data_IF_117659872630
#
_entry.id   IF_117659872630
#
_cell.length_a   1.000
_cell.length_b   1.000
_cell.length_c   1.000
_cell.angle_alpha   90.00
_cell.angle_beta   90.00
_cell.angle_gamma   90.00
#
_symmetry.space_group_name_H-M   'P 1'
#
loop_
_entity.id
_entity.type
_entity.pdbx_description
1 polymer ?
#
# COMPACT_ATOMS: atom_id res chain seq x y z
N UNK A 1 19.88 13.65 -24.59
CA UNK A 1 19.05 12.18 -23.69
C UNK A 1 18.10 13.23 -22.71
N UNK A 2 16.67 13.24 -23.05
CA UNK A 2 16.00 13.88 -21.64
C UNK A 2 15.85 13.04 -21.01
N UNK A 3 15.97 13.09 -19.91
CA UNK A 3 16.31 12.06 -18.81
C UNK A 3 15.11 12.35 -18.30
N UNK A 4 14.05 11.40 -18.24
CA UNK A 4 12.56 11.35 -17.65
C UNK A 4 13.28 11.80 -15.95
N UNK A 5 12.43 13.15 -15.51
CA UNK A 5 12.67 13.04 -14.32
C UNK A 5 11.90 12.63 -13.74
N UNK A 6 12.45 11.44 -13.09
CA UNK A 6 11.57 10.81 -11.93
C UNK A 6 10.96 11.66 -10.57
N UNK A 7 9.42 12.13 -10.95
CA UNK A 7 9.00 13.29 -9.83
C UNK A 7 7.75 12.14 -9.18
N UNK A 8 8.18 12.35 -8.03
CA UNK A 8 7.07 12.10 -6.64
C UNK A 8 6.17 13.33 -6.02
N UNK A 9 5.07 13.77 -5.64
CA UNK A 9 5.03 14.29 -5.03
C UNK A 9 3.56 13.11 -4.12
N UNK A 10 4.41 14.03 -2.82
CA UNK A 10 3.57 13.05 -1.50
C UNK A 10 2.78 14.19 -0.20
N UNK A 11 1.90 13.57 -0.80
CA UNK A 11 0.83 14.44 0.00
C UNK A 11 0.22 13.73 1.63
N UNK A 12 0.56 14.68 2.47
CA UNK A 12 0.58 14.16 4.05
C UNK A 12 2.16 13.89 4.82
N UNK A 13 2.85 14.78 4.99
CA UNK A 13 4.30 14.67 5.54
C UNK A 13 3.95 14.60 7.37
N UNK A 14 3.02 13.22 7.08
CA UNK A 14 3.32 12.72 8.66
C UNK A 14 4.25 11.42 8.82
N UNK A 15 4.07 10.79 9.85
CA UNK A 15 5.21 9.82 10.18
C UNK A 15 5.61 8.74 9.17
N UNK A 16 4.41 8.09 8.47
CA UNK A 16 4.66 7.51 7.15
C UNK A 16 5.22 7.83 5.94
N UNK A 17 4.32 9.43 5.44
CA UNK A 17 4.97 10.21 4.55
C UNK A 17 6.52 10.32 4.88
N UNK A 18 6.84 10.82 5.52
CA UNK A 18 8.22 10.98 5.96
C UNK A 18 9.17 10.09 6.05
N UNK A 19 8.82 8.19 6.85
CA UNK A 19 9.87 7.55 6.27
C UNK A 19 9.64 7.27 5.00
N UNK A 20 8.58 7.16 4.07
CA UNK A 20 8.90 7.15 2.69
C UNK A 20 9.53 8.19 1.79
N UNK A 21 9.76 9.46 2.80
CA UNK A 21 10.30 10.19 2.28
C UNK A 21 11.93 10.42 1.75
N UNK A 22 12.10 9.92 3.65
CA UNK A 22 13.42 9.42 3.97
C UNK A 22 13.88 8.02 3.27
N UNK A 23 13.08 7.08 2.82
CA UNK A 23 13.54 6.32 1.98
C UNK A 23 13.60 6.21 0.66
N UNK A 24 12.92 6.98 0.16
CA UNK A 24 13.26 7.60 -0.74
C UNK A 24 14.87 8.14 -1.09
N UNK A 25 15.21 9.12 -0.36
CA UNK A 25 16.23 9.61 -0.27
C UNK A 25 17.37 8.69 0.22
N UNK A 26 17.80 7.67 0.85
CA UNK A 26 18.35 7.35 1.06
C UNK A 26 18.61 5.56 -0.05
N UNK A 27 17.95 5.43 -0.61
CA UNK A 27 17.56 4.28 -1.92
C UNK A 27 17.98 5.22 -3.50
N UNK A 28 17.99 6.88 -3.41
CA UNK A 28 18.23 7.57 -4.91
C UNK A 28 16.60 6.83 -5.80
N UNK A 29 15.64 6.83 -5.28
CA UNK A 29 14.26 6.11 -6.08
C UNK A 29 13.75 7.44 -6.64
N UNK A 30 14.15 8.41 -6.41
CA UNK A 30 13.73 9.52 -7.49
C UNK A 30 14.37 10.62 -7.49
N UNK A 31 14.09 12.11 -8.55
CA UNK A 31 14.75 12.69 -8.69
C UNK A 31 14.06 13.91 -8.59
N UNK A 32 12.91 14.27 -8.02
CA UNK A 32 12.37 15.32 -7.89
C UNK A 32 11.06 14.68 -6.66
N UNK A 33 10.98 15.56 -5.72
CA UNK A 33 10.31 14.89 -4.08
C UNK A 33 9.55 16.37 -4.17
N UNK A 34 8.35 16.36 -4.27
CA UNK A 34 7.61 17.77 -3.79
C UNK A 34 7.02 17.19 -2.57
N UNK A 35 6.76 17.58 -1.24
CA UNK A 35 6.27 17.44 -0.30
C UNK A 35 4.97 18.40 0.22
N UNK A 36 3.46 18.14 0.21
CA UNK A 36 2.18 19.04 0.33
C UNK A 36 2.05 19.07 1.63
N UNK A 37 1.40 19.14 2.53
CA UNK A 37 0.54 19.14 3.89
C UNK A 37 0.17 19.93 4.37
N UNK A 38 -1.30 20.16 4.67
CA UNK A 38 -2.41 20.88 5.47
C UNK A 38 -1.91 22.14 6.16
N UNK A 39 -0.61 21.58 6.63
CA UNK A 39 0.60 22.78 7.60
C UNK A 39 1.73 22.89 6.94
N UNK A 40 1.80 23.82 5.81
CA UNK A 40 2.58 24.32 5.02
C UNK A 40 4.53 24.29 5.59
N UNK A 41 4.07 24.68 6.96
CA UNK A 41 5.24 25.29 7.73
C UNK A 41 5.96 23.84 8.19
N UNK A 42 5.49 22.67 8.33
CA UNK A 42 5.66 21.51 8.32
C UNK A 42 6.63 21.20 7.04
N UNK A 43 5.40 20.73 5.91
CA UNK A 43 6.43 20.35 4.69
C UNK A 43 7.64 21.13 4.73
N UNK A 44 7.22 22.38 4.42
CA UNK A 44 8.69 23.36 4.78
C UNK A 44 9.97 22.73 5.57
N UNK A 45 9.98 23.10 6.43
CA UNK A 45 10.80 21.83 7.80
C UNK A 45 11.24 20.76 7.21
N UNK A 46 9.80 19.63 7.39
CA UNK A 46 10.76 18.29 6.50
C UNK A 46 11.23 18.38 5.08
N UNK A 47 11.05 19.43 4.34
CA UNK A 47 11.74 19.47 3.17
C UNK A 47 13.39 20.59 3.26
N UNK A 48 13.46 20.91 4.26
CA UNK A 48 15.11 21.54 4.93
C UNK A 48 15.74 20.84 5.59
N UNK A 49 15.06 20.12 6.55
CA UNK A 49 15.91 18.73 7.07
C UNK A 49 16.28 17.41 6.12
N UNK A 50 15.34 17.29 5.10
CA UNK A 50 16.13 16.26 4.05
C UNK A 50 17.03 16.62 3.53
N UNK A 51 16.90 17.77 3.01
CA UNK A 51 17.97 18.67 2.18
C UNK A 51 19.56 18.84 2.96
N UNK A 52 19.38 19.35 4.23
CA UNK A 52 20.41 19.12 4.54
C UNK A 52 21.26 17.44 4.61
N UNK A 53 20.05 16.54 4.78
CA UNK A 53 20.80 15.34 5.00
C UNK A 53 21.48 14.74 3.31
N UNK A 54 21.09 15.52 2.15
CA UNK A 54 21.30 15.57 0.97
C UNK A 54 23.28 15.44 0.76
N UNK A 55 24.12 16.20 1.65
CA UNK A 55 25.55 16.42 1.53
C UNK A 55 25.88 15.04 2.21
N UNK A 56 25.15 14.17 2.37
CA UNK A 56 25.81 12.97 3.17
C UNK A 56 24.97 12.13 2.34
N UNK A 57 24.37 11.93 1.29
CA UNK A 57 23.92 10.73 0.65
C UNK A 57 24.18 10.97 -0.53
N UNK A 58 24.24 9.71 -1.73
CA UNK A 58 24.35 9.22 -2.71
C UNK A 58 23.48 9.69 -3.71
N UNK A 59 22.37 10.56 -3.19
CA UNK A 59 21.25 10.91 -3.67
C UNK A 59 21.56 12.24 -4.36
N UNK A 60 20.98 12.48 -5.56
CA UNK A 60 20.84 13.83 -6.47
C UNK A 60 19.82 14.36 -6.73
N UNK A 61 18.91 14.50 -5.22
CA UNK A 61 17.39 14.97 -5.15
C UNK A 61 17.18 16.44 -5.23
N UNK A 62 16.00 16.59 -6.05
CA UNK A 62 15.52 18.06 -5.75
C UNK A 62 14.28 17.72 -4.62
N UNK A 63 14.08 18.49 -3.45
CA UNK A 63 13.37 18.28 -2.32
C UNK A 63 12.86 19.43 -2.57
N UNK A 64 11.43 20.09 -2.15
CA UNK A 64 10.73 20.90 -1.72
C UNK A 64 9.10 21.09 -1.43
N UNK A 65 9.01 21.91 -0.50
CA UNK A 65 7.63 22.02 -0.34
C UNK A 65 6.93 22.65 -1.41
N UNK A 66 5.92 21.87 -1.76
CA UNK A 66 5.17 22.50 -2.88
C UNK A 66 3.34 22.54 -2.62
N UNK A 67 2.82 22.83 -3.47
CA UNK A 67 1.21 22.95 -4.29
C UNK A 67 1.05 22.00 -4.69
N UNK A 68 -0.57 21.78 -4.99
CA UNK A 68 -1.14 21.13 -5.75
C UNK A 68 -0.90 21.13 -7.18
N UNK A 69 -0.69 22.35 -8.04
CA UNK A 69 0.00 22.87 -9.34
C UNK A 69 1.25 21.70 -9.40
N UNK A 70 1.93 21.73 -9.04
CA UNK A 70 3.04 20.87 -8.68
C UNK A 70 3.02 19.33 -8.78
N UNK A 71 1.79 18.31 -9.19
CA UNK A 71 0.87 17.56 -9.50
C UNK A 71 0.97 17.48 -10.79
N UNK A 72 1.10 18.52 -11.53
CA UNK A 72 1.12 18.38 -13.23
C UNK A 72 1.75 17.31 -13.78
N UNK A 73 2.79 17.59 -13.55
CA UNK A 73 4.07 16.87 -14.20
C UNK A 73 4.75 15.80 -13.15
N UNK A 74 4.39 15.15 -12.31
CA UNK A 74 4.54 13.96 -11.64
C UNK A 74 3.87 12.59 -12.17
N UNK A 75 4.83 11.67 -11.72
CA UNK A 75 4.81 11.00 -12.32
C UNK A 75 4.01 9.25 -11.59
N UNK A 76 4.08 10.15 -10.11
CA UNK A 76 3.85 9.50 -9.00
C UNK A 76 2.84 10.02 -8.18
N UNK A 77 1.68 10.33 -7.72
CA UNK A 77 0.92 11.19 -6.43
C UNK A 77 1.11 10.02 -5.83
N UNK A 78 1.75 10.41 -4.08
CA UNK A 78 1.41 8.97 -2.78
C UNK A 78 0.73 9.82 -2.25
N UNK A 79 -0.57 9.46 -1.77
CA UNK A 79 -1.53 9.98 -0.48
C UNK A 79 -1.28 8.94 0.51
N UNK A 80 -0.39 9.92 1.79
CA UNK A 80 -0.48 8.76 3.27
C UNK A 80 -1.15 10.45 4.10
N UNK A 81 -1.67 11.39 3.68
CA UNK A 81 -2.86 12.18 4.51
C UNK A 81 -3.74 11.65 5.14
N UNK A 82 -4.32 11.33 6.21
CA UNK A 82 -5.16 11.14 6.72
C UNK A 82 -5.78 11.49 8.17
N UNK A 83 -6.45 11.60 8.95
CA UNK A 83 -7.06 11.15 10.48
C UNK A 83 -6.98 10.16 11.03
N UNK A 84 -6.57 10.54 12.16
CA UNK A 84 -6.21 9.58 12.93
C UNK A 84 -7.85 9.23 14.01
N UNK A 85 -8.02 7.87 14.06
CA UNK A 85 -9.01 7.64 14.61
C UNK A 85 -9.19 8.38 16.15
N UNK A 86 -10.69 9.09 16.64
CA UNK A 86 -10.53 9.59 17.57
C UNK A 86 -11.07 8.15 19.10
N UNK A 87 -10.54 8.77 20.33
CA UNK A 87 -11.09 7.19 21.16
C UNK A 87 -12.92 8.04 21.08
N UNK A 88 -13.61 6.30 21.47
CA UNK A 88 -14.69 6.38 21.36
C UNK A 88 -15.34 6.22 19.66
N UNK A 89 -14.88 6.67 18.40
CA UNK A 89 -15.06 6.78 16.99
C UNK A 89 -15.61 5.39 16.54
N UNK A 90 -16.99 5.68 15.62
CA UNK A 90 -16.67 4.05 14.77
C UNK A 90 -15.67 4.31 13.79
N UNK A 91 -15.41 3.01 12.96
CA UNK A 91 -14.86 2.80 11.81
C UNK A 91 -15.74 3.65 10.72
N UNK A 92 -16.89 3.80 10.80
CA UNK A 92 -17.69 4.17 9.65
C UNK A 92 -17.57 5.47 9.94
N UNK A 93 -17.72 6.39 10.93
CA UNK A 93 -16.97 7.94 10.93
C UNK A 93 -15.87 8.42 10.80
N UNK A 94 -14.98 7.56 11.32
CA UNK A 94 -13.19 8.06 11.05
C UNK A 94 -13.39 7.79 9.24
N UNK A 95 -14.20 6.55 8.65
CA UNK A 95 -14.04 6.17 7.24
C UNK A 95 -14.55 7.73 6.44
N UNK A 96 -15.74 8.08 7.13
CA UNK A 96 -16.12 9.58 6.36
C UNK A 96 -15.28 10.50 6.17
N UNK A 97 -14.82 11.10 7.23
CA UNK A 97 -13.92 11.59 7.76
C UNK A 97 -12.56 11.83 6.74
N UNK A 98 -11.85 10.73 6.51
CA UNK A 98 -11.16 10.38 5.65
C UNK A 98 -11.50 10.43 3.95
N UNK A 99 -12.71 10.24 4.38
CA UNK A 99 -13.60 10.32 2.19
C UNK A 99 -13.71 11.82 1.83
N UNK A 100 -13.78 12.64 2.94
CA UNK A 100 -13.62 14.06 2.94
C UNK A 100 -12.29 14.96 2.77
N UNK A 101 -11.30 14.18 3.46
CA UNK A 101 -10.24 14.65 3.04
C UNK A 101 -9.70 14.28 1.64
N UNK A 102 -9.81 12.80 1.31
CA UNK A 102 -9.52 12.28 0.10
C UNK A 102 -10.22 13.62 -1.11
N UNK A 103 -11.33 13.70 -1.32
CA UNK A 103 -12.03 14.38 -1.48
C UNK A 103 -10.95 15.87 -1.80
N UNK A 104 -10.96 16.59 -0.81
CA UNK A 104 -10.38 17.75 -0.98
C UNK A 104 -8.76 17.91 -1.49
N UNK A 105 -8.06 16.45 -1.66
CA UNK A 105 -6.84 16.07 -2.33
C UNK A 105 -7.17 15.70 -3.70
N UNK A 106 -7.77 14.77 -4.04
CA UNK A 106 -8.07 14.31 -5.24
C UNK A 106 -8.81 15.34 -6.23
N UNK A 107 -9.40 16.11 -6.21
CA UNK A 107 -9.92 17.41 -6.82
C UNK A 107 -9.14 18.58 -7.31
N UNK A 108 -8.17 19.12 -6.24
CA UNK A 108 -7.18 19.97 -6.76
C UNK A 108 -6.12 18.78 -7.75
N UNK A 109 -5.82 17.51 -6.89
CA UNK A 109 -4.45 17.03 -8.07
C UNK A 109 -5.16 16.35 -9.06
N UNK A 110 -6.62 16.31 -10.20
CA UNK A 110 -6.89 15.95 -11.21
C UNK A 110 -6.82 17.32 -11.53
N UNK A 111 -7.17 18.26 -11.10
CA UNK A 111 -7.77 19.88 -11.23
C UNK A 111 -6.31 20.76 -11.97
N UNK A 112 -5.24 20.17 -11.45
CA UNK A 112 -3.72 20.48 -11.83
C UNK A 112 -3.45 19.71 -13.08
N UNK A 113 -3.91 19.11 -13.69
CA UNK A 113 -3.57 18.39 -15.16
C UNK A 113 -2.95 16.96 -14.87
N UNK A 114 -2.86 16.34 -13.52
CA UNK A 114 -1.90 15.33 -13.31
C UNK A 114 -2.29 14.26 -14.03
N UNK A 115 -1.71 13.50 -14.73
CA UNK A 115 -1.90 12.01 -15.71
C UNK A 115 -1.20 10.97 -15.28
N UNK A 116 -0.56 10.74 -14.32
CA UNK A 116 0.47 9.99 -13.30
C UNK A 116 -0.46 8.46 -12.69
N UNK A 117 -0.07 8.17 -11.53
CA UNK A 117 -0.07 7.04 -11.13
C UNK A 117 -1.01 7.56 -9.59
N UNK A 118 -1.83 7.61 -9.25
CA UNK A 118 -2.24 7.45 -7.77
C UNK A 118 -1.52 6.16 -6.95
N UNK A 119 -0.81 6.47 -6.10
CA UNK A 119 -0.63 5.36 -4.79
C UNK A 119 -0.57 5.81 -3.49
N UNK A 120 -1.66 5.12 -2.83
CA UNK A 120 -2.50 5.22 -1.72
C UNK A 120 -1.97 3.97 -0.54
N UNK A 121 -1.57 4.96 0.57
CA UNK A 121 -1.43 4.48 1.43
C UNK A 121 -2.03 4.57 3.01
N UNK A 122 -2.93 5.29 2.68
CA UNK A 122 -4.25 6.10 4.09
C UNK A 122 -4.94 4.75 4.15
N UNK A 123 -5.05 4.31 5.66
CA UNK A 123 -6.20 3.56 5.90
C UNK A 123 -7.12 3.76 5.89
N UNK A 124 -8.36 3.14 5.99
CA UNK A 124 -8.75 1.48 5.55
C UNK A 124 -7.93 1.72 3.87
N UNK A 125 -6.86 1.30 3.77
CA UNK A 125 -6.22 1.00 2.29
C UNK A 125 -7.40 1.17 1.20
N UNK A 126 -7.70 -0.04 1.07
CA UNK A 126 -8.67 -0.77 -0.12
C UNK A 126 -9.63 -0.17 -0.19
N UNK A 127 -10.37 0.42 0.96
CA UNK A 127 -11.86 1.74 0.51
C UNK A 127 -11.38 2.82 -0.31
N UNK A 128 -9.81 3.54 0.91
CA UNK A 128 -9.59 4.74 0.30
C UNK A 128 -9.10 4.65 -1.39
N UNK A 129 -8.41 3.81 -1.85
CA UNK A 129 -7.79 3.04 -2.94
C UNK A 129 -9.37 3.42 -4.10
N UNK A 130 -10.20 2.89 -3.80
CA UNK A 130 -11.59 2.70 -4.51
C UNK A 130 -12.08 3.68 -4.23
N UNK A 131 -11.64 4.97 -3.55
CA UNK A 131 -12.48 6.41 -3.09
C UNK A 131 -11.93 6.79 -3.98
N UNK A 132 -10.56 7.09 -4.32
CA UNK A 132 -9.58 7.63 -5.34
C UNK A 132 -9.93 7.01 -6.67
N UNK A 133 -10.21 6.20 -6.71
CA UNK A 133 -10.61 5.61 -8.10
C UNK A 133 -12.17 6.61 -8.49
N UNK A 134 -13.13 6.42 -7.49
CA UNK A 134 -14.41 7.02 -7.97
C UNK A 134 -14.30 8.62 -7.95
N UNK A 135 -13.46 9.08 -7.48
CA UNK A 135 -13.22 10.50 -7.11
C UNK A 135 -12.57 10.87 -8.57
N UNK A 136 -11.90 10.13 -8.76
CA UNK A 136 -10.24 11.18 -9.70
C UNK A 136 -11.00 10.53 -11.11
N UNK A 137 -11.84 9.60 -11.48
CA UNK A 137 -11.82 8.76 -12.77
C UNK A 137 -11.31 8.29 -13.85
N UNK A 138 -10.18 7.90 -12.87
CA UNK A 138 -9.02 7.39 -13.82
C UNK A 138 -9.21 5.74 -14.16
N UNK A 139 -7.94 5.40 -15.06
CA UNK A 139 -8.34 4.26 -15.55
C UNK A 139 -7.53 3.72 -13.95
N UNK A 140 -8.13 2.22 -14.06
CA UNK A 140 -7.84 1.95 -12.53
C UNK A 140 -6.55 1.06 -12.48
N UNK A 141 -6.48 1.13 -13.66
CA UNK A 141 -4.31 0.89 -13.99
C UNK A 141 -3.34 1.72 -13.07
N UNK A 142 -3.71 2.96 -13.01
CA UNK A 142 -3.40 3.94 -12.87
C UNK A 142 -3.40 4.19 -11.03
N UNK A 143 -3.92 3.22 -10.52
CA UNK A 143 -4.98 3.07 -8.94
C UNK A 143 -4.41 2.34 -8.59
N UNK A 144 -3.81 2.67 -7.38
CA UNK A 144 -3.39 1.49 -6.43
C UNK A 144 -3.12 1.63 -5.15
N UNK A 145 -3.11 1.08 -4.37
CA UNK A 145 -3.19 0.83 -2.80
C UNK A 145 -1.66 0.10 -2.56
N UNK A 146 -1.17 0.38 -1.30
CA UNK A 146 0.01 -0.06 -0.68
C UNK A 146 -0.77 -2.08 -0.53
N UNK A 147 -1.67 -2.13 -0.23
CA UNK A 147 -2.81 -3.81 -0.01
C UNK A 147 -1.95 -4.34 0.79
N UNK A 148 -1.53 -5.34 1.10
CA UNK A 148 -1.10 -6.29 1.57
C UNK A 148 0.60 -6.63 1.13
N UNK A 149 1.14 -5.45 1.06
CA UNK A 149 2.42 -5.37 0.29
C UNK A 149 3.06 -5.28 1.94
N UNK A 150 3.26 -4.77 2.60
CA UNK A 150 3.72 -5.22 4.06
C UNK A 150 3.29 -5.82 5.10
N UNK A 151 2.37 -6.76 4.97
CA UNK A 151 1.59 -7.95 5.67
C UNK A 151 2.67 -9.18 4.91
N UNK A 152 2.35 -8.41 3.34
CA UNK A 152 3.50 -9.93 2.98
C UNK A 152 5.42 -9.45 2.95
N UNK A 153 5.55 -8.78 3.30
CA UNK A 153 7.05 -9.09 3.71
C UNK A 153 6.77 -9.56 5.31
N UNK A 154 5.69 -9.12 6.18
CA UNK A 154 5.90 -9.78 7.60
C UNK A 154 6.06 -10.78 7.44
N UNK A 155 4.84 -11.91 6.72
CA UNK A 155 4.94 -13.12 6.76
C UNK A 155 6.20 -13.53 6.11
N UNK A 156 7.24 -13.05 5.37
CA UNK A 156 8.21 -13.26 4.60
C UNK A 156 9.29 -13.58 5.75
N UNK A 157 9.02 -12.80 6.59
CA UNK A 157 10.23 -12.46 7.35
C UNK A 157 10.50 -13.37 8.84
N UNK A 158 8.58 -13.74 9.14
CA UNK A 158 8.52 -14.75 10.14
C UNK A 158 8.98 -16.11 9.40
N UNK A 159 8.63 -16.00 8.22
CA UNK A 159 8.50 -17.65 7.84
C UNK A 159 10.69 -17.29 7.40
N UNK A 160 11.21 -16.28 7.52
CA UNK A 160 12.39 -16.63 7.61
C UNK A 160 13.29 -16.85 8.43
N UNK A 161 12.73 -16.74 9.53
CA UNK A 161 13.16 -16.89 10.92
C UNK A 161 13.03 -18.18 11.47
N UNK A 162 11.78 -18.90 11.18
CA UNK A 162 11.25 -20.19 11.47
C UNK A 162 12.19 -21.14 10.58
N UNK A 163 12.24 -20.71 9.26
CA UNK A 163 13.26 -22.00 8.64
C UNK A 163 14.14 -21.51 8.54
N UNK A 164 14.91 -20.35 9.10
CA UNK A 164 16.57 -20.31 8.94
C UNK A 164 16.71 -19.99 7.47
N UNK A 165 16.15 -19.12 6.74
CA UNK A 165 16.46 -18.78 5.22
C UNK A 165 16.32 -17.16 5.09
N UNK A 166 17.03 -17.02 4.11
CA UNK A 166 16.68 -15.34 3.99
C UNK A 166 15.19 -15.48 2.98
N UNK A 167 14.41 -14.45 3.53
CA UNK A 167 13.33 -14.19 3.45
C UNK A 167 12.74 -13.70 1.79
N UNK A 168 13.71 -13.60 1.33
CA UNK A 168 14.28 -13.20 -0.77
C UNK A 168 13.83 -14.42 -1.08
N UNK A 169 14.17 -15.43 -0.49
CA UNK A 169 13.86 -16.93 -0.98
C UNK A 169 12.61 -17.59 -0.92
N UNK A 170 11.85 -16.97 -0.37
CA UNK A 170 10.27 -17.66 0.09
C UNK A 170 9.21 -16.51 -0.64
N UNK A 171 8.45 -17.57 -1.52
CA UNK A 171 7.65 -17.23 -2.59
C UNK A 171 6.44 -17.28 -1.52
N UNK A 172 5.81 -16.63 -0.85
CA UNK A 172 4.41 -16.42 0.08
C UNK A 172 4.05 -15.12 -0.16
N UNK A 173 3.00 -14.67 -0.11
CA UNK A 173 1.28 -13.71 0.10
C UNK A 173 0.91 -13.73 0.89
N UNK A 174 0.55 -12.18 1.03
CA UNK A 174 -0.97 -12.16 2.10
C UNK A 174 -2.00 -11.88 0.90
N UNK A 175 -3.22 -12.35 0.80
CA UNK A 175 -4.28 -11.99 0.01
C UNK A 175 -5.59 -11.01 1.02
N UNK A 176 -6.21 -10.38 0.75
CA UNK A 176 -7.61 -10.14 1.03
C UNK A 176 -7.66 -8.32 1.19
N UNK A 177 -8.27 -7.85 1.92
CA UNK A 177 -8.36 -6.82 2.85
C UNK A 177 -7.01 -6.49 3.64
N UNK A 178 -6.63 -5.48 3.57
CA UNK A 178 -5.28 -5.44 4.49
C UNK A 178 -6.04 -4.51 6.21
N UNK A 179 -5.86 -5.77 6.91
CA UNK A 179 -6.88 -6.06 7.70
C UNK A 179 -7.13 -7.14 8.59
N UNK A 180 -8.16 -7.11 9.49
CA UNK A 180 -8.59 -8.43 10.22
C UNK A 180 -9.14 -9.47 9.02
N UNK A 181 -9.30 -9.54 7.85
CA UNK A 181 -9.83 -10.63 7.13
C UNK A 181 -9.04 -11.06 5.97
N UNK A 182 -7.56 -10.57 5.96
CA UNK A 182 -6.12 -10.92 5.27
C UNK A 182 -6.12 -12.43 5.46
N UNK A 183 -5.65 -13.07 4.83
CA UNK A 183 -5.04 -14.67 4.99
C UNK A 183 -3.94 -14.52 3.88
N UNK A 184 -2.95 -16.22 4.57
CA UNK A 184 -2.62 -16.50 3.50
C UNK A 184 -2.57 -18.02 2.74
N UNK A 185 -2.46 -17.85 1.44
CA UNK A 185 -2.51 -19.10 0.64
C UNK A 185 -1.82 -19.89 0.60
N UNK A 186 -1.70 -20.76 1.66
CA UNK A 186 -0.80 -21.86 2.04
C UNK A 186 -0.62 -22.97 1.10
N UNK A 187 -1.45 -23.26 -0.03
CA UNK A 187 -1.17 -23.76 -0.84
C UNK A 187 -0.70 -23.52 -2.01
N UNK A 188 -0.05 -22.19 -1.86
CA UNK A 188 0.58 -21.16 -2.92
C UNK A 188 2.25 -20.91 -2.45
N UNK A 189 2.63 -20.93 -1.73
CA UNK A 189 3.81 -20.63 -0.25
C UNK A 189 4.65 -21.44 -0.71
N UNK A 190 5.97 -21.11 -0.85
CA UNK A 190 6.90 -21.60 -1.58
C UNK A 190 8.28 -21.01 -0.33
N UNK A 191 9.21 -21.73 -0.67
CA UNK A 191 10.60 -21.77 -0.27
C UNK A 191 11.20 -22.45 -1.94
N UNK A 192 11.56 -21.20 -2.64
CA UNK A 192 12.43 -21.83 -3.65
C UNK A 192 11.39 -22.38 -4.52
N UNK A 193 11.36 -23.44 -5.07
CA UNK A 193 10.21 -24.19 -5.62
C UNK A 193 9.56 -25.33 -5.04
N UNK A 194 10.21 -25.71 -4.10
CA UNK A 194 9.21 -26.40 -2.45
C UNK A 194 8.22 -26.11 -2.08
N UNK A 195 6.95 -26.54 -2.19
CA UNK A 195 5.36 -26.02 -1.36
C UNK A 195 6.24 -26.29 0.26
N UNK A 196 5.94 -24.95 1.04
CA UNK A 196 6.27 -24.99 2.50
C UNK A 196 5.10 -26.12 3.01
N UNK A 197 3.79 -26.34 2.53
CA UNK A 197 3.12 -27.57 3.05
C UNK A 197 3.76 -28.99 2.31
N UNK A 198 4.54 -29.45 1.88
CA UNK A 198 4.81 -30.23 1.30
C UNK A 198 6.21 -30.18 2.57
N UNK A 199 7.19 -28.93 2.47
CA UNK A 199 8.43 -29.37 3.91
C UNK A 199 7.71 -29.53 4.59
N UNK A 200 6.39 -29.41 5.51
CA UNK A 200 5.79 -29.72 6.51
C UNK A 200 5.82 -31.09 6.76
N UNK A 201 5.20 -31.83 5.16
CA UNK A 201 4.94 -33.27 5.44
C UNK A 201 6.50 -34.48 5.34
N UNK A 202 7.36 -33.23 5.21
CA UNK A 202 8.65 -34.29 5.20
C UNK A 202 9.83 -33.82 6.00
N UNK A 203 9.21 -32.79 6.97
CA UNK A 203 10.53 -32.37 7.95
C UNK A 203 9.64 -32.57 9.12
N UNK A 204 9.44 -33.32 10.11
CA UNK A 204 8.70 -33.02 11.39
C UNK A 204 9.32 -31.96 12.24
N UNK A 205 10.05 -31.07 12.10
CA UNK A 205 10.37 -30.53 12.56
C UNK A 205 9.58 -28.90 12.00
N UNK A 206 8.99 -28.56 10.85
CA UNK A 206 8.25 -27.70 10.28
C UNK A 206 6.54 -28.47 10.74
N UNK A 207 6.15 -27.49 11.96
CA UNK A 207 5.05 -28.08 12.13
C UNK A 207 3.87 -26.97 11.26
N UNK A 208 2.35 -27.28 10.78
CA UNK A 208 1.68 -26.90 9.96
C UNK A 208 1.19 -25.87 11.10
N UNK A 209 0.84 -26.64 12.08
CA UNK A 209 0.29 -25.48 13.40
C UNK A 209 1.11 -24.33 13.69
N UNK A 210 2.11 -24.18 13.64
CA UNK A 210 3.12 -23.06 13.59
C UNK A 210 2.91 -21.82 12.52
N UNK A 211 2.34 -22.41 11.26
CA UNK A 211 2.44 -22.04 9.77
C UNK A 211 0.90 -21.23 10.61
N UNK A 212 0.20 -21.60 11.04
CA UNK A 212 -1.09 -20.55 11.55
C UNK A 212 -0.91 -19.36 12.50
N UNK A 213 -0.34 -20.06 13.12
CA UNK A 213 0.57 -19.01 14.58
C UNK A 213 1.11 -17.83 13.68
N UNK A 214 2.09 -18.03 12.38
CA UNK A 214 2.71 -17.32 12.08
C UNK A 214 1.65 -15.88 11.32
N UNK A 215 0.45 -16.63 10.70
CA UNK A 215 -0.20 -16.05 9.73
C UNK A 215 -1.19 -15.19 11.22
N UNK A 216 -1.51 -15.54 12.27
CA UNK A 216 -2.30 -14.88 13.00
C UNK A 216 -1.20 -13.81 13.53
N UNK A 217 0.19 -13.99 13.83
CA UNK A 217 1.04 -12.88 14.00
C UNK A 217 1.52 -11.84 13.08
N UNK A 218 1.18 -12.12 12.13
CA UNK A 218 1.34 -11.26 10.90
C UNK A 218 0.19 -10.45 10.70
N UNK A 219 -1.36 -11.01 11.29
CA UNK A 219 -2.33 -10.15 11.12
C UNK A 219 -2.40 -9.00 12.61
N UNK A 220 -2.03 -9.54 13.70
CA UNK A 220 -1.43 -8.52 14.65
C UNK A 220 -0.26 -8.29 14.95
N UNK A 221 0.89 -7.65 13.83
CA UNK A 221 1.93 -6.96 13.94
C UNK A 221 1.78 -5.51 14.24
N UNK A 222 0.32 -5.07 13.06
CA UNK A 222 0.23 -3.65 13.29
C UNK A 222 0.47 -3.58 15.12
N UNK A 223 -1.05 -3.84 15.69
CA UNK A 223 -1.30 -3.44 16.64
C UNK A 223 0.16 -3.74 17.93
N UNK A 224 0.21 -4.90 17.98
CA UNK A 224 1.95 -5.18 18.78
C UNK A 224 2.74 -3.52 18.62
N UNK A 225 2.82 -3.54 16.94
CA UNK A 225 3.85 -2.35 16.70
C UNK A 225 3.24 -0.60 17.80
N UNK A 226 2.23 -0.88 17.14
CA UNK A 226 1.34 0.53 17.57
C UNK A 226 1.22 0.88 19.24
N UNK A 227 0.91 -0.79 19.89
CA UNK A 227 0.87 -0.45 21.45
C UNK A 227 2.40 -0.24 21.84
N UNK A 228 3.51 -0.66 21.43
CA UNK A 228 5.22 -0.07 21.72
C UNK A 228 5.44 0.88 21.51
N UNK A 229 5.24 1.71 20.52
CA UNK A 229 5.87 3.04 19.88
C UNK A 229 4.67 3.91 19.65
N UNK A 230 3.37 3.51 19.11
CA UNK A 230 2.19 4.45 19.35
C UNK A 230 1.98 4.67 18.01
N UNK A 231 2.80 4.21 16.93
CA UNK A 231 2.70 3.95 15.78
C UNK A 231 3.48 3.41 14.72
N UNK A 232 2.95 2.68 13.33
CA UNK A 232 4.10 1.68 12.52
C UNK A 232 4.31 2.71 11.13
N UNK A 233 5.13 3.12 10.66
CA UNK A 233 6.00 3.95 9.97
C UNK A 233 7.08 3.14 8.97
N UNK A 234 8.18 2.67 9.53
CA UNK A 234 8.79 2.32 8.38
C UNK A 234 8.71 1.29 7.80
N UNK A 235 8.07 0.33 8.23
CA UNK A 235 8.19 -1.01 7.06
C UNK A 235 7.12 -0.72 5.98
N UNK A 236 5.97 0.47 6.27
CA UNK A 236 5.28 1.06 4.98
C UNK A 236 5.79 1.61 4.33
N UNK A 237 7.05 2.96 4.77
CA UNK A 237 7.54 3.59 4.29
C UNK A 237 8.80 2.37 2.72
N UNK A 238 9.48 1.48 3.93
CA UNK A 238 10.07 0.42 2.82
C UNK A 238 9.11 0.08 1.68
N UNK A 239 7.62 -0.37 2.42
CA UNK A 239 6.97 -1.01 0.53
C UNK A 239 6.58 0.23 -0.04
N UNK A 240 6.19 1.37 0.19
CA UNK A 240 5.86 2.55 -0.77
C UNK A 240 7.03 2.66 -1.72
N UNK A 241 8.37 2.85 -1.15
CA UNK A 241 9.64 2.91 -1.86
C UNK A 241 10.08 1.81 -2.93
N UNK A 242 9.66 0.52 -2.13
CA UNK A 242 9.83 -0.66 -3.49
C UNK A 242 8.48 -0.61 -4.31
N UNK A 243 7.46 -0.01 -3.96
CA UNK A 243 6.70 -0.07 -5.10
C UNK A 243 7.10 1.03 -6.30
N UNK A 244 7.32 2.11 -5.55
CA UNK A 244 7.65 3.17 -6.62
C UNK A 244 8.79 2.97 -7.40
N UNK A 245 9.68 2.11 -6.75
CA UNK A 245 10.70 1.42 -7.62
C UNK A 245 10.55 0.76 -9.11
N UNK A 246 9.54 -0.09 -8.55
CA UNK A 246 8.88 -0.82 -9.81
C UNK A 246 8.41 -0.24 -10.80
N UNK A 247 7.91 0.66 -10.69
CA UNK A 247 6.94 2.04 -11.49
C UNK A 247 8.30 2.45 -12.07
N UNK A 248 9.34 2.94 -11.60
CA UNK A 248 10.11 3.97 -11.90
C UNK A 248 11.18 2.70 -12.71
N UNK A 249 11.82 1.41 -12.32
CA UNK A 249 12.81 1.12 -12.90
C UNK A 249 11.74 0.23 -14.13
N UNK A 250 10.63 0.47 -14.12
CA UNK A 250 9.91 -0.69 -15.55
C UNK A 250 9.80 -1.99 -15.46
N UNK A 251 10.36 -2.52 -13.99
CA UNK A 251 10.41 -3.85 -13.48
C UNK A 251 9.71 -4.84 -13.72
N UNK A 252 8.38 -4.74 -13.96
CA UNK A 252 7.49 -5.57 -14.09
C UNK A 252 7.38 -6.92 -12.89
N UNK A 253 7.42 -6.16 -11.72
CA UNK A 253 7.79 -6.47 -10.17
C UNK A 253 6.25 -7.22 -9.83
N UNK A 254 6.44 -8.47 -9.17
CA UNK A 254 5.19 -9.08 -8.38
C UNK A 254 5.13 -8.49 -7.31
N UNK A 255 3.86 -7.44 -6.56
CA UNK A 255 3.67 -7.25 -5.47
C UNK A 255 2.39 -7.38 -5.13
N UNK A 256 1.65 -7.39 -4.26
CA UNK A 256 0.66 -7.46 -3.33
C UNK A 256 -0.29 -6.43 -3.34
N UNK A 257 -0.39 -5.37 -4.05
CA UNK A 257 -0.96 -4.23 -3.98
C UNK A 257 -2.56 -4.41 -3.81
N UNK A 258 -3.28 -3.24 -3.56
CA UNK A 258 -4.24 -3.12 -3.53
C UNK A 258 -5.06 -2.65 -5.00
N UNK A 259 -5.69 -3.93 -5.86
CA UNK A 259 -5.66 -3.50 -6.82
C UNK A 259 -7.38 -3.97 -7.23
N UNK A 260 -8.12 -3.35 -8.12
CA UNK A 260 -9.27 -3.34 -8.66
C UNK A 260 -9.51 -4.93 -9.51
N UNK A 261 -10.02 -5.99 -8.91
CA UNK A 261 -10.69 -6.95 -9.16
C UNK A 261 -12.04 -6.90 -10.43
N UNK A 262 -11.55 -7.57 -11.44
CA UNK A 262 -12.55 -7.21 -12.80
C UNK A 262 -12.77 -8.77 -13.05
N UNK A 263 -12.94 -9.56 -12.55
CA UNK A 263 -13.74 -11.12 -12.67
C UNK A 263 -12.64 -11.58 -12.02
N UNK A 264 -11.73 -11.89 -11.21
CA UNK A 264 -10.07 -12.27 -10.85
C UNK A 264 -11.01 -13.20 -9.94
N UNK A 265 -10.68 -14.30 -9.89
CA UNK A 265 -11.14 -15.36 -8.87
C UNK A 265 -12.76 -15.13 -8.16
N UNK A 266 -13.48 -14.85 -9.32
CA UNK A 266 -15.28 -14.45 -9.18
C UNK A 266 -15.61 -12.95 -9.04
N UNK A 267 -14.28 -11.68 -8.40
CA UNK A 267 -14.40 -11.15 -7.92
C UNK A 267 -14.19 -9.53 -8.46
N UNK A 268 -15.34 -8.91 -8.28
CA UNK A 268 -15.82 -7.58 -9.77
C UNK A 268 -15.90 -6.65 -8.58
N UNK A 269 -15.34 -5.11 -9.06
CA UNK A 269 -15.70 -4.08 -8.26
C UNK A 269 -15.22 -3.73 -7.48
N UNK A 270 -14.21 -4.25 -6.40
CA UNK A 270 -13.30 -4.24 -5.12
C UNK A 270 -12.11 -3.98 -5.45
N UNK A 271 -11.29 -3.58 -4.57
CA UNK A 271 -9.87 -3.35 -4.83
C UNK A 271 -9.59 -4.22 -3.42
N UNK A 272 -8.84 -4.85 -3.90
CA UNK A 272 -8.00 -5.62 -2.37
C UNK A 272 -6.80 -6.03 -2.92
N UNK A 273 -6.03 -6.58 -1.50
CA UNK A 273 -4.56 -7.04 -1.81
C UNK A 273 -4.70 -7.94 -2.11
N UNK A 274 -3.76 -7.82 -3.67
CA UNK A 274 -3.79 -9.38 -4.32
C UNK A 274 -2.36 -9.15 -5.06
N UNK A 275 -1.56 -10.61 -5.54
CA UNK A 275 -0.25 -10.15 -6.53
C UNK A 275 -0.53 -9.21 -8.18
N UNK A 276 -0.14 -8.93 -7.26
CA UNK A 276 0.02 -7.99 -9.07
C UNK A 276 1.54 -7.74 -9.71
N UNK A 277 1.10 -7.58 -11.32
CA UNK A 277 2.71 -7.50 -11.88
C UNK A 277 2.28 -5.56 -12.62
N UNK A 278 3.35 -5.00 -11.58
CA UNK A 278 3.90 -3.68 -11.56
C UNK A 278 4.78 -2.98 -12.59
N UNK A 279 4.62 -2.18 -13.10
CA UNK A 279 5.32 -1.45 -14.08
C UNK A 279 4.84 -0.09 -14.41
N UNK A 280 6.01 0.63 -14.91
CA UNK A 280 6.08 1.78 -15.49
C UNK A 280 4.37 2.18 -15.67
N UNK A 281 3.60 1.66 -16.38
CA UNK A 281 1.69 1.64 -16.61
C UNK A 281 1.06 1.36 -15.17
N UNK A 282 1.43 1.34 -14.14
CA UNK A 282 0.51 0.90 -12.57
C UNK A 282 0.54 -0.62 -12.50
N UNK A 283 -0.61 -1.00 -12.50
CA UNK A 283 -1.25 -2.24 -12.56
C UNK A 283 -1.37 -2.94 -13.89
N UNK A 284 -0.51 -3.85 -14.11
CA UNK A 284 -0.61 -3.87 -15.78
C UNK A 284 -1.47 -4.95 -15.95
N UNK A 285 -1.37 -6.25 -14.65
CA UNK A 285 -2.44 -6.90 -14.27
C UNK A 285 -2.74 -8.10 -13.11
N UNK A 286 -3.46 -8.20 -12.45
CA UNK A 286 -3.88 -9.23 -11.50
C UNK A 286 -2.91 -10.42 -11.85
N UNK A 287 -2.02 -11.21 -10.88
CA UNK A 287 -1.34 -12.69 -10.97
C UNK A 287 -2.18 -13.19 -10.30
N UNK A 288 -2.93 -13.66 -11.11
CA UNK A 288 -4.07 -15.24 -11.02
C UNK A 288 -3.35 -16.52 -10.68
N UNK A 289 -3.53 -16.94 -9.10
CA UNK A 289 -2.72 -17.76 -8.36
C UNK A 289 -3.88 -18.93 -8.47
N UNK A 290 -3.49 -20.36 -8.07
CA UNK A 290 -4.51 -21.43 -8.09
C UNK A 290 -4.73 -21.69 -6.85
N UNK A 291 -5.94 -20.59 -6.19
CA UNK A 291 -6.27 -20.78 -5.02
C UNK A 291 -7.23 -21.92 -4.28
N UNK A 292 -7.15 -22.69 -3.50
CA UNK A 292 -7.83 -23.99 -2.84
C UNK A 292 -9.20 -23.30 -3.17
N UNK A 293 -10.51 -24.08 -2.65
CA UNK A 293 -11.42 -23.74 -2.83
C UNK A 293 -12.30 -22.76 -1.52
N UNK A 294 -11.26 -23.50 -0.49
CA UNK A 294 -11.31 -22.78 0.93
C UNK A 294 -10.42 -21.28 0.81
N UNK A 295 -9.48 -21.16 -0.01
CA UNK A 295 -8.97 -20.14 0.33
C UNK A 295 -9.37 -18.46 -0.63
N UNK A 296 -10.20 -19.47 -1.50
CA UNK A 296 -11.52 -18.96 -2.91
C UNK A 296 -12.68 -18.27 -1.83
N UNK A 297 -13.10 -18.96 -0.96
CA UNK A 297 -13.92 -18.47 0.07
C UNK A 297 -13.43 -17.38 0.87
N UNK A 298 -12.21 -17.88 1.05
CA UNK A 298 -11.33 -16.92 2.27
C UNK A 298 -11.75 -15.11 1.84
N UNK A 299 -11.25 -15.16 0.72
CA UNK A 299 -10.88 -14.11 -0.73
C UNK A 299 -12.38 -13.51 -0.66
N UNK A 300 -13.30 -14.08 -1.01
CA UNK A 300 -14.60 -14.03 -1.15
C UNK A 300 -15.32 -13.33 -0.05
N UNK A 301 -15.18 -13.78 1.30
CA UNK A 301 -15.31 -13.44 2.76
C UNK A 301 -14.84 -11.71 2.21
N UNK A 302 -13.42 -11.66 2.34
CA UNK A 302 -12.70 -10.71 2.54
C UNK A 302 -13.12 -9.40 1.75
N UNK A 303 -13.63 -9.52 0.39
CA UNK A 303 -13.73 -8.99 -0.55
C UNK A 303 -15.43 -8.29 0.38
N UNK A 304 -15.92 -9.34 0.34
CA UNK A 304 -17.65 -8.85 1.02
C UNK A 304 -17.37 -7.73 2.17
N UNK A 305 -16.67 -8.04 3.13
CA UNK A 305 -16.05 -7.07 3.96
C UNK A 305 -15.99 -5.71 3.62
N UNK A 306 -15.25 -5.51 2.21
CA UNK A 306 -14.66 -4.06 1.46
C UNK A 306 -15.92 -3.75 0.60
N UNK A 307 -16.49 -4.51 0.19
CA UNK A 307 -17.76 -3.89 -0.41
C UNK A 307 -19.05 -3.08 0.73
N UNK A 308 -19.37 -4.22 1.69
CA UNK A 308 -20.31 -3.53 2.34
C UNK A 308 -19.45 -2.38 3.69
N UNK A 309 -18.37 -2.43 3.73
CA UNK A 309 -17.85 -0.87 4.48
C UNK A 309 -18.01 0.40 3.57
N UNK A 310 -17.93 -0.39 1.99
CA UNK A 310 -18.20 1.03 0.97
C UNK A 310 -19.36 1.33 0.93
N UNK A 311 -20.69 0.38 0.97
CA UNK A 311 -21.97 0.73 0.62
C UNK A 311 -22.59 1.52 1.51
N UNK A 312 -21.76 0.71 2.67
CA UNK A 312 -22.40 1.63 3.85
C UNK A 312 -22.23 3.01 3.92
N UNK A 313 -20.50 3.82 3.41
CA UNK A 313 -20.32 4.93 3.31
C UNK A 313 -21.06 5.31 2.40
N UNK A 314 -21.32 5.30 0.99
CA UNK A 314 -22.17 5.44 0.21
C UNK A 314 -23.62 6.14 0.39
N UNK A 315 -23.92 4.96 1.07
CA UNK A 315 -25.57 5.11 1.96
C UNK A 315 -25.75 6.30 2.54
N UNK A 316 -24.61 6.25 3.11
CA UNK A 316 -25.20 7.48 4.36
C UNK A 316 -24.52 9.14 3.53
N UNK A 317 -23.56 8.96 2.92
CA UNK A 317 -22.99 10.39 2.02
C UNK A 317 -24.44 10.82 1.21
N UNK A 318 -24.98 10.30 0.57
CA UNK A 318 -26.07 10.15 0.00
C UNK A 318 -27.20 11.19 0.81
N UNK A 319 -27.37 10.51 1.92
CA UNK A 319 -28.37 11.17 3.11
C UNK A 319 -27.65 12.77 3.54
N UNK A 320 -26.53 13.18 3.66
CA UNK A 320 -25.92 14.52 3.81
C UNK A 320 -25.92 15.23 2.83
N UNK A 321 -26.30 15.06 1.66
CA UNK A 321 -26.46 16.44 0.33
C UNK A 321 -28.02 16.34 -0.07
N UNK A 322 -28.54 16.36 0.92
CA UNK A 322 -30.77 16.28 0.81
C UNK A 322 -30.64 17.91 1.58
#
# INVERSE_FOLDING_TARGET
MVTDNRKVVLIGAGMVGMSYAYSLLNQNACDELVLIDLNKKRAEGEAMDLNHGLAFSAANMKIYAGEYEDCKDADIVVICAGVAQKPGETRLALLKRNAKVFRSIIEPVTASGFDGIFLVATNPVDIMTKITYVLSGFNPRKILGTGTALDTARLRYLLGEYLRVDPRNIHAYVFGEHGDSEFVPWSQAQLATKSILQLCDENPEIERERLKEIEREVQGAAYKIIEAKNATYYGIGMALTRITRAIFGDESSVLTVSAMLKGEYGQTDVFSGVPCIINKNGVQRVLKLALSQEELGRLEQSCNVLRDSYEELAREGDREEV
#
